data_IF_983299573485
#
_entry.id   IF_983299573485
#
_cell.length_a   1.000
_cell.length_b   1.000
_cell.length_c   1.000
_cell.angle_alpha   90.00
_cell.angle_beta   90.00
_cell.angle_gamma   90.00
#
_symmetry.space_group_name_H-M   'P 1'
#
loop_
_entity.id
_entity.type
_entity.pdbx_description
1 polymer ?
#
# COMPACT_ATOMS: atom_id res chain seq x y z
N UNK A 1 2.47 5.52 15.33
CA UNK A 1 2.18 4.22 14.14
C UNK A 1 2.64 3.98 12.53
N UNK A 2 3.53 4.40 12.33
CA UNK A 2 4.21 4.80 10.89
C UNK A 2 5.21 3.58 10.65
N UNK A 3 6.14 3.52 12.16
CA UNK A 3 6.93 2.27 12.49
C UNK A 3 6.72 0.79 12.15
N UNK A 4 5.94 0.40 12.52
CA UNK A 4 5.17 -0.75 11.89
C UNK A 4 5.01 -1.02 10.84
N UNK A 5 4.44 0.00 9.90
CA UNK A 5 4.33 -0.25 8.46
C UNK A 5 5.84 -0.91 7.74
N UNK A 6 7.08 0.21 8.14
CA UNK A 6 7.78 -0.15 7.37
C UNK A 6 8.43 -1.02 7.66
N UNK A 7 8.35 -1.81 9.38
CA UNK A 7 9.11 -2.51 9.18
C UNK A 7 8.53 -4.16 8.52
N UNK A 8 7.10 -3.78 8.31
CA UNK A 8 6.12 -5.01 7.76
C UNK A 8 6.46 -5.01 6.22
N UNK A 9 6.82 -3.85 5.70
CA UNK A 9 6.82 -4.30 4.34
C UNK A 9 8.20 -4.32 3.82
N UNK A 10 9.38 -4.11 4.71
CA UNK A 10 10.62 -4.41 4.27
C UNK A 10 10.41 -6.35 4.33
N UNK A 11 9.66 -6.79 5.55
CA UNK A 11 9.35 -7.84 5.72
C UNK A 11 9.09 -8.45 4.85
N UNK A 12 8.04 -7.83 4.12
CA UNK A 12 7.31 -8.47 2.53
C UNK A 12 8.21 -8.59 1.47
N UNK A 13 9.09 -7.37 1.28
CA UNK A 13 9.98 -7.34 0.28
C UNK A 13 11.00 -8.32 0.41
N UNK A 14 11.28 -8.70 1.66
CA UNK A 14 12.49 -10.01 2.31
C UNK A 14 11.85 -11.40 1.74
N UNK A 15 10.56 -11.23 1.86
CA UNK A 15 9.72 -12.74 1.40
C UNK A 15 9.79 -12.34 0.02
N UNK A 16 9.87 -11.78 -1.00
CA UNK A 16 9.39 -11.82 -2.47
C UNK A 16 11.20 -11.61 -2.85
N UNK A 17 12.27 -10.69 -2.43
CA UNK A 17 13.48 -10.39 -3.23
C UNK A 17 14.56 -11.57 -1.99
N UNK A 18 14.30 -12.16 -1.41
CA UNK A 18 15.25 -12.61 0.05
C UNK A 18 15.63 -11.90 0.90
N UNK A 19 16.28 -12.44 2.21
CA UNK A 19 16.69 -11.85 3.22
C UNK A 19 18.21 -10.94 3.22
N UNK A 20 18.46 -11.05 2.48
CA UNK A 20 19.93 -10.05 1.61
C UNK A 20 19.16 -9.01 1.45
N UNK A 21 19.64 -7.68 1.92
CA UNK A 21 18.61 -6.52 1.36
C UNK A 21 19.75 -5.49 0.13
N UNK A 22 20.87 -6.30 0.64
CA UNK A 22 22.02 -5.70 -0.53
C UNK A 22 21.84 -6.24 -2.28
N UNK A 23 21.05 -7.03 -2.19
CA UNK A 23 20.36 -8.18 -3.47
C UNK A 23 19.02 -7.77 -3.88
N UNK A 24 18.56 -6.37 -2.79
CA UNK A 24 16.98 -5.80 -3.71
C UNK A 24 17.10 -4.54 -4.57
N UNK A 25 16.08 -4.34 -5.52
CA UNK A 25 15.92 -3.78 -6.08
C UNK A 25 16.49 -2.81 -5.77
N UNK A 26 17.42 -1.18 -6.15
CA UNK A 26 17.46 -0.21 -5.87
C UNK A 26 16.55 0.98 -5.64
N UNK A 27 15.07 0.68 -6.42
CA UNK A 27 14.22 1.09 -6.47
C UNK A 27 13.25 1.35 -5.33
N UNK A 28 13.18 -0.51 -4.52
CA UNK A 28 12.85 -0.20 -2.94
C UNK A 28 12.95 0.68 -1.62
N UNK A 29 14.61 0.41 -2.14
CA UNK A 29 14.58 1.58 -1.21
C UNK A 29 13.83 3.19 -1.33
N UNK A 30 13.82 3.72 -2.64
CA UNK A 30 13.26 4.69 -3.14
C UNK A 30 11.96 4.75 -2.99
N UNK A 31 11.17 3.70 -3.41
CA UNK A 31 9.96 3.69 -3.25
C UNK A 31 9.26 3.46 -1.68
N UNK A 32 10.12 3.34 -0.75
CA UNK A 32 9.75 2.79 0.44
C UNK A 32 8.76 3.80 1.02
N UNK A 33 9.34 5.18 1.07
CA UNK A 33 8.99 6.60 1.91
C UNK A 33 7.58 6.81 1.42
N UNK A 34 7.62 6.93 0.28
CA UNK A 34 6.02 7.14 -0.67
C UNK A 34 4.90 6.26 -0.16
N UNK A 35 5.69 4.92 -0.28
CA UNK A 35 4.30 4.17 0.70
C UNK A 35 4.15 4.16 1.55
N UNK A 36 5.11 4.61 3.13
CA UNK A 36 4.66 4.91 4.33
C UNK A 36 4.10 6.41 4.08
N UNK A 37 4.31 7.48 3.45
CA UNK A 37 3.14 8.21 3.62
C UNK A 37 1.61 8.07 3.53
N UNK A 38 1.48 7.53 2.47
CA UNK A 38 0.48 6.66 2.09
C UNK A 38 -0.76 6.11 3.18
N UNK A 39 0.12 5.44 4.30
CA UNK A 39 -0.59 4.57 5.53
C UNK A 39 -0.29 5.73 6.36
N UNK A 40 0.30 6.78 6.68
CA UNK A 40 0.72 7.69 7.63
C UNK A 40 -0.37 8.61 7.22
N UNK A 41 -1.24 9.20 6.11
CA UNK A 41 -1.96 9.72 5.63
C UNK A 41 -3.70 9.13 5.96
N UNK A 42 -3.76 8.21 5.18
CA UNK A 42 -4.86 6.92 5.15
C UNK A 42 -5.33 6.20 6.61
N UNK A 43 -3.99 5.73 7.26
CA UNK A 43 -4.10 4.70 8.03
C UNK A 43 -3.92 3.17 7.38
N UNK A 44 -4.24 2.34 8.14
CA UNK A 44 -3.74 1.35 7.78
C UNK A 44 -4.79 0.06 7.14
N UNK A 45 -6.17 0.21 7.38
CA UNK A 45 -6.97 -0.19 6.96
C UNK A 45 -7.40 0.52 5.31
N UNK A 46 -7.50 2.13 5.18
CA UNK A 46 -7.38 2.41 3.81
C UNK A 46 -6.81 2.45 2.95
N UNK A 47 -5.29 2.59 3.47
CA UNK A 47 -4.37 1.98 3.31
C UNK A 47 -4.11 0.87 2.20
N UNK A 48 -4.65 -0.29 2.74
CA UNK A 48 -4.67 -1.71 1.85
C UNK A 48 -5.59 -1.25 0.76
N UNK A 49 -6.60 -0.79 0.64
CA UNK A 49 -8.12 0.02 -0.44
C UNK A 49 -6.89 0.55 -1.28
N UNK A 50 -5.94 1.59 -0.81
CA UNK A 50 -5.48 2.42 -1.50
C UNK A 50 -4.39 1.51 -2.47
N UNK A 51 -3.47 0.64 -1.81
CA UNK A 51 -2.60 -0.03 -2.57
C UNK A 51 -3.09 -1.03 -3.50
N UNK A 52 -4.17 -2.19 -3.22
CA UNK A 52 -4.92 -2.23 -4.13
C UNK A 52 -5.93 -1.82 -5.19
N UNK A 53 -6.54 -0.52 -4.86
CA UNK A 53 -6.24 0.38 -5.93
C UNK A 53 -5.48 0.57 -6.85
N UNK A 54 -3.99 1.04 -6.41
CA UNK A 54 -2.99 1.27 -7.08
C UNK A 54 -2.53 0.27 -8.30
N UNK A 55 -2.64 -1.34 -8.05
CA UNK A 55 -2.32 -2.44 -8.55
C UNK A 55 -3.36 -2.33 -9.45
N UNK A 56 -4.79 -2.20 -9.19
CA UNK A 56 -5.62 -2.44 -10.22
C UNK A 56 -5.59 -1.22 -11.40
N UNK A 57 -5.00 -0.10 -10.93
CA UNK A 57 -4.43 0.87 -11.53
C UNK A 57 -3.45 0.86 -12.75
N UNK A 58 -2.80 0.05 -12.00
CA UNK A 58 -1.33 -0.27 -12.83
C UNK A 58 -1.60 -1.50 -14.17
N UNK A 59 -2.66 -2.65 -13.63
CA UNK A 59 -2.90 -3.47 -14.36
C UNK A 59 -3.38 -2.74 -15.58
N UNK A 60 -4.39 -1.85 -15.13
CA UNK A 60 -5.29 -1.39 -16.50
C UNK A 60 -4.56 -0.24 -17.37
N UNK A 61 -3.20 -0.25 -17.09
CA UNK A 61 -2.05 0.46 -17.74
C UNK A 61 -1.79 -0.06 -18.72
N UNK A 62 -0.73 -1.55 -17.81
CA UNK A 62 -0.41 -2.45 -18.84
C UNK A 62 -1.49 -3.06 -19.83
N UNK A 63 -2.68 -3.58 -19.60
CA UNK A 63 -3.73 -3.92 -20.24
C UNK A 63 -4.04 -2.84 -21.48
N UNK A 64 -3.66 -1.81 -21.17
CA UNK A 64 -3.86 -1.04 -22.71
C UNK A 64 -2.96 -0.66 -23.12
N UNK A 65 -1.49 -0.40 -22.92
CA UNK A 65 -0.02 -0.65 -23.53
C UNK A 65 -0.23 -2.19 -24.41
N UNK A 66 -0.62 -3.16 -24.16
CA UNK A 66 -0.66 -4.65 -24.80
C UNK A 66 -2.07 -4.56 -25.46
N UNK A 67 -3.34 -4.07 -25.48
CA UNK A 67 -4.05 -4.58 -26.77
C UNK A 67 -3.50 -2.84 -27.56
N UNK A 68 -2.82 -2.32 -27.17
CA UNK A 68 -2.50 -0.91 -27.98
C UNK A 68 -3.78 0.08 -28.02
N UNK A 69 -4.86 -0.04 -27.32
CA UNK A 69 -5.92 0.68 -26.92
C UNK A 69 -5.23 1.95 -26.41
N UNK A 70 -6.25 3.06 -26.33
CA UNK A 70 -6.23 3.92 -25.60
C UNK A 70 -6.03 4.15 -24.37
N UNK A 71 -4.88 4.62 -24.11
CA UNK A 71 -4.43 4.84 -22.54
C UNK A 71 -4.90 5.95 -21.69
N UNK A 72 -5.48 6.18 -20.46
CA UNK A 72 -5.83 7.30 -19.83
C UNK A 72 -4.70 7.49 -18.83
N UNK A 73 -4.04 6.86 -18.63
CA UNK A 73 -2.87 6.88 -17.61
C UNK A 73 -2.87 5.97 -16.29
N UNK A 74 -1.84 5.97 -15.50
CA UNK A 74 -1.78 5.40 -14.47
C UNK A 74 -2.86 6.61 -13.16
N UNK A 75 -3.05 7.73 -13.29
CA UNK A 75 -3.52 8.43 -12.34
C UNK A 75 -5.08 9.23 -12.10
N UNK A 76 -5.35 8.71 -13.97
CA UNK A 76 -7.04 8.37 -14.01
C UNK A 76 -7.18 7.38 -13.67
N UNK A 77 -7.04 5.96 -13.75
CA UNK A 77 -7.66 4.82 -13.35
C UNK A 77 -7.13 4.66 -11.77
N UNK A 78 -5.87 5.77 -11.46
CA UNK A 78 -6.41 5.21 -9.71
C UNK A 78 -6.98 6.18 -9.16
N UNK A 79 -7.55 7.23 -9.82
CA UNK A 79 -9.04 8.27 -9.26
C UNK A 79 -10.06 7.50 -9.43
N UNK A 80 -10.15 6.61 -10.60
CA UNK A 80 -11.05 5.71 -10.55
C UNK A 80 -11.28 4.76 -10.04
N UNK A 81 -10.26 4.01 -9.75
CA UNK A 81 -10.25 2.46 -8.88
C UNK A 81 -10.25 3.10 -6.86
N UNK A 82 -9.77 4.34 -6.98
CA UNK A 82 -9.97 4.39 -5.26
C UNK A 82 -11.63 5.21 -4.80
N UNK A 83 -11.68 6.08 -5.88
CA UNK A 83 -12.86 7.51 -5.36
C UNK A 83 -12.17 8.23 -5.16
N UNK A 84 -11.25 8.92 -5.78
CA UNK A 84 -10.59 10.07 -4.91
C UNK A 84 -11.07 11.23 -4.93
N UNK A 85 -11.95 11.07 -6.18
CA UNK A 85 -12.83 11.84 -6.33
C UNK A 85 -14.11 12.70 -5.88
N UNK A 86 -14.36 11.98 -5.20
CA UNK A 86 -15.43 11.79 -4.47
C UNK A 86 -15.38 12.29 -3.03
N UNK A 87 -14.18 12.50 -2.39
CA UNK A 87 -14.28 12.92 -1.16
C UNK A 87 -12.57 13.67 -0.98
N UNK A 88 -13.06 15.10 -1.52
CA UNK A 88 -11.10 15.37 -1.61
C UNK A 88 -10.86 16.35 0.22
N UNK A 89 -10.06 15.35 0.54
CA UNK A 89 -9.20 16.18 1.95
C UNK A 89 -7.93 16.04 1.74
N UNK A 90 -7.28 17.00 2.55
CA UNK A 90 -5.79 17.04 2.27
C UNK A 90 -5.07 15.34 2.67
N UNK A 91 -5.50 14.48 3.10
CA UNK A 91 -4.89 13.05 3.41
C UNK A 91 -5.03 12.21 2.01
N UNK A 92 -6.38 12.30 1.48
CA UNK A 92 -6.60 11.59 0.49
C UNK A 92 -5.92 12.39 -1.17
N UNK A 93 -5.85 13.99 -0.88
CA UNK A 93 -4.39 14.25 -1.93
C UNK A 93 -3.44 14.02 -2.04
N UNK A 94 -2.68 13.51 -0.09
CA UNK A 94 -1.61 13.25 -0.31
C UNK A 94 -1.23 11.85 -0.79
N UNK A 95 -2.25 10.87 -1.05
CA UNK A 95 -1.85 9.68 -0.89
C UNK A 95 -1.69 9.68 -2.19
N UNK A 96 -3.16 10.30 -2.76
CA UNK A 96 -3.15 10.26 -4.35
C UNK A 96 -1.80 10.77 -4.86
N UNK A 97 -1.30 11.83 -4.75
CA UNK A 97 -0.18 12.45 -5.20
C UNK A 97 1.18 11.47 -5.11
N UNK A 98 1.06 10.91 -3.58
CA UNK A 98 2.32 10.12 -3.42
C UNK A 98 2.25 8.58 -4.27
N UNK A 99 1.24 8.20 -4.61
CA UNK A 99 1.07 7.03 -5.23
C UNK A 99 1.62 7.33 -6.54
N UNK A 100 1.14 8.48 -6.96
CA UNK A 100 1.88 8.69 -8.18
C UNK A 100 3.20 9.03 -8.58
N UNK A 101 3.80 9.45 -7.91
CA UNK A 101 5.52 9.77 -7.68
C UNK A 101 5.98 8.39 -7.31
N UNK A 102 5.25 7.36 -6.38
CA UNK A 102 5.88 6.31 -6.42
C UNK A 102 5.48 5.10 -7.85
N UNK A 103 4.35 5.49 -8.09
CA UNK A 103 4.60 4.80 -9.39
C UNK A 103 5.39 5.27 -10.52
N UNK A 104 6.02 6.44 -11.28
CA UNK A 104 6.82 7.00 -11.63
C UNK A 104 8.41 6.39 -11.25
N UNK A 105 8.34 6.52 -9.88
CA UNK A 105 9.46 5.87 -9.47
C UNK A 105 10.44 4.33 -9.69
N UNK A 106 9.02 3.87 -9.49
CA UNK A 106 9.14 2.37 -9.57
C UNK A 106 9.40 2.47 -10.91
N UNK A 107 8.50 2.67 -12.36
CA UNK A 107 8.70 2.51 -14.09
C UNK A 107 10.11 2.89 -14.44
N UNK A 108 10.98 4.13 -13.83
CA UNK A 108 12.35 4.53 -14.49
C UNK A 108 12.62 3.37 -14.20
N UNK A 109 13.03 2.57 -13.20
CA UNK A 109 13.83 1.78 -13.17
C UNK A 109 13.55 0.39 -13.99
N UNK A 110 13.82 0.03 -14.82
CA UNK A 110 13.32 -1.28 -15.47
C UNK A 110 13.77 -2.60 -14.89
N UNK A 111 14.24 -2.56 -13.82
CA UNK A 111 14.62 -3.72 -13.06
C UNK A 111 13.30 -5.07 -12.17
N UNK A 112 11.77 -4.21 -11.78
CA UNK A 112 11.34 -4.90 -11.08
C UNK A 112 9.70 -3.99 -11.71
N UNK A 113 8.72 -4.80 -11.80
CA UNK A 113 7.07 -4.81 -12.01
C UNK A 113 6.89 -4.05 -10.68
N UNK A 114 5.80 -2.65 -11.03
CA UNK A 114 5.87 -1.84 -10.02
C UNK A 114 4.45 -2.30 -9.19
N UNK A 115 3.62 -3.34 -9.46
CA UNK A 115 2.81 -4.58 -9.18
C UNK A 115 3.52 -4.98 -7.79
N UNK A 116 5.10 -5.06 -7.64
CA UNK A 116 5.51 -5.99 -6.35
C UNK A 116 5.29 -4.91 -5.43
N UNK A 117 5.69 -4.08 -5.53
CA UNK A 117 5.48 -2.90 -4.59
C UNK A 117 4.67 -3.01 -3.74
N UNK A 118 3.41 -2.09 -4.58
CA UNK A 118 2.28 -2.18 -4.44
C UNK A 118 1.30 -3.27 -3.13
N UNK A 119 1.60 -4.35 -4.01
CA UNK A 119 1.08 -5.97 -3.27
C UNK A 119 1.84 -6.16 -1.94
N UNK A 120 3.52 -5.93 -2.01
CA UNK A 120 4.08 -5.84 -0.65
C UNK A 120 3.50 -5.12 0.43
N UNK A 121 2.77 -3.69 0.35
CA UNK A 121 2.47 -3.02 0.98
C UNK A 121 1.02 -3.40 1.29
N UNK A 122 0.70 -4.12 0.20
CA UNK A 122 -0.82 -3.59 0.91
C UNK A 122 -0.74 -5.46 1.82
N UNK A 123 -0.21 -6.60 0.83
CA UNK A 123 0.34 -7.45 2.34
C UNK A 123 0.27 -6.37 3.83
N UNK A 124 1.75 -6.23 3.61
CA UNK A 124 1.92 -5.53 5.02
C UNK A 124 0.70 -4.71 5.53
N UNK A 125 0.10 -3.96 4.70
CA UNK A 125 -1.32 -3.29 5.57
C UNK A 125 -2.48 -4.54 6.00
N UNK A 126 -2.01 -5.54 5.35
CA UNK A 126 -3.08 -6.74 5.99
C UNK A 126 -3.33 -7.20 6.93
N UNK A 127 -1.28 -7.75 7.06
CA UNK A 127 -0.84 -8.29 8.78
C UNK A 127 -1.46 -7.06 10.01
N UNK A 128 -0.88 -6.22 9.23
CA UNK A 128 -1.01 -4.61 10.41
C UNK A 128 -2.54 -4.68 10.71
N UNK A 129 -3.51 -4.80 9.85
CA UNK A 129 -4.78 -4.43 10.05
C UNK A 129 -5.38 -5.65 10.89
N UNK A 130 -4.83 -6.71 10.42
CA UNK A 130 -5.30 -8.36 11.35
C UNK A 130 -4.65 -8.66 12.93
N UNK A 131 -3.57 -7.75 13.18
CA UNK A 131 -3.20 -7.94 14.74
C UNK A 131 -3.98 -6.77 15.07
N UNK A 132 -3.79 -5.47 14.80
CA UNK A 132 -4.51 -4.81 15.41
C UNK A 132 -6.15 -4.89 15.93
N UNK A 133 -6.83 -5.42 15.19
CA UNK A 133 -8.49 -5.94 15.06
C UNK A 133 -8.16 -7.68 16.36
N UNK A 134 -7.07 -8.56 16.37
CA UNK A 134 -6.78 -9.40 17.07
C UNK A 134 -6.79 -8.22 18.51
N UNK A 135 -6.11 -7.72 19.01
CA UNK A 135 -5.62 -6.88 20.01
C UNK A 135 -6.73 -6.22 20.38
N UNK A 136 -7.64 -5.63 19.46
CA UNK A 136 -8.74 -4.75 20.26
C UNK A 136 -9.94 -6.42 20.45
N UNK A 137 -9.97 -7.24 20.11
CA UNK A 137 -10.91 -8.22 20.50
C UNK A 137 -10.52 -9.02 21.62
N UNK A 138 -8.89 -9.29 22.24
CA UNK A 138 -8.45 -9.34 23.46
C UNK A 138 -8.78 -8.78 24.01
N UNK A 139 -8.67 -7.53 24.36
CA UNK A 139 -8.94 -6.17 25.07
C UNK A 139 -10.44 -6.34 25.65
N UNK A 140 -11.43 -6.19 24.61
CA UNK A 140 -12.88 -6.22 24.93
C UNK A 140 -13.34 -7.91 25.65
N UNK A 141 -12.66 -9.19 25.19
CA UNK A 141 -12.71 -9.84 25.60
C UNK A 141 -12.49 -9.74 27.61
N UNK A 142 -10.89 -9.36 27.63
CA UNK A 142 -10.70 -8.80 28.70
C UNK A 142 -11.52 -7.99 30.26
N UNK A 143 -11.93 -7.21 29.14
CA UNK A 143 -13.31 -6.66 29.82
C UNK A 143 -14.31 -6.82 30.27
N UNK A 144 -14.66 -7.79 29.79
CA UNK A 144 -16.10 -8.74 29.82
C UNK A 144 -15.87 -9.87 31.32
N UNK A 145 -14.46 -10.10 30.66
CA UNK A 145 -14.17 -11.06 32.11
C UNK A 145 -14.35 -10.55 33.55
N UNK A 146 -13.63 -9.22 33.34
CA UNK A 146 -13.20 -8.62 34.55
C UNK A 146 -15.04 -7.74 34.87
N UNK A 147 -15.71 -7.50 34.27
CA UNK A 147 -16.79 -7.43 34.40
C UNK A 147 -17.81 -8.05 35.13
N UNK A 148 -18.07 -9.35 34.48
CA UNK A 148 -18.78 -10.22 35.15
C UNK A 148 -18.08 -11.23 36.35
N UNK A 149 -16.77 -11.16 36.65
CA UNK A 149 -16.47 -11.43 37.65
C UNK A 149 -16.67 -10.38 39.26
N UNK A 150 -17.77 -9.80 38.76
CA UNK A 150 -18.15 -8.51 39.73
C UNK A 150 -19.68 -8.46 40.23
#
# INVERSE_FOLDING_TARGET
MTYDFGLHFAQELGNRFGPDTDSWPATAERVTPFLTIVVDALGVDEGLRWFEGARKAHLRVTEAERNRSYNFGFAHYLDTATGAHEDVTLPVLAAFETLKAAYVVAQHEDSTDVDVYFECAAQACSRLGGARRDRVQQLEQGRERRAAAR
#
